data_IF_623704776775
#
_entry.id   IF_623704776775
#
_cell.length_a   1.000
_cell.length_b   1.000
_cell.length_c   1.000
_cell.angle_alpha   90.00
_cell.angle_beta   90.00
_cell.angle_gamma   90.00
#
_symmetry.space_group_name_H-M   'P 1'
#
loop_
_entity.id
_entity.type
_entity.pdbx_description
1 polymer ?
#
# COMPACT_ATOMS: atom_id res chain seq x y z
N UNK A 1 -2.03 -41.60 -24.35
CA UNK A 1 -2.34 -41.13 -22.63
C UNK A 1 -1.66 -39.81 -22.17
N UNK A 2 -0.58 -39.37 -22.42
CA UNK A 2 0.42 -38.20 -21.95
C UNK A 2 0.26 -36.74 -22.13
N UNK A 3 -0.53 -35.85 -23.17
CA UNK A 3 -0.84 -34.84 -23.22
C UNK A 3 -1.79 -34.61 -22.66
N UNK A 4 -2.46 -35.34 -21.67
CA UNK A 4 -3.88 -34.17 -20.73
C UNK A 4 -3.51 -33.91 -19.86
N UNK A 5 -2.05 -33.88 -19.09
CA UNK A 5 -1.65 -34.10 -18.08
C UNK A 5 -0.65 -32.28 -17.97
N UNK A 6 -0.17 -31.86 -18.69
CA UNK A 6 0.85 -30.89 -18.93
C UNK A 6 0.14 -29.57 -18.94
N UNK A 7 -0.67 -29.38 -19.42
CA UNK A 7 -2.10 -28.07 -19.97
C UNK A 7 -2.64 -27.76 -18.34
N UNK A 8 -2.80 -28.43 -17.75
CA UNK A 8 -3.39 -28.23 -16.29
C UNK A 8 -2.82 -27.56 -15.00
N UNK A 9 -1.32 -28.08 -15.17
CA UNK A 9 -0.36 -27.65 -14.48
C UNK A 9 -0.17 -26.43 -14.81
N UNK A 10 0.17 -25.48 -15.88
CA UNK A 10 0.45 -24.23 -16.35
C UNK A 10 -0.79 -23.31 -15.99
N UNK A 11 -1.92 -23.87 -16.15
CA UNK A 11 -3.18 -23.07 -16.39
C UNK A 11 -3.47 -22.85 -14.63
N UNK A 12 -3.41 -23.95 -13.89
CA UNK A 12 -3.25 -24.05 -12.12
C UNK A 12 -1.91 -23.53 -11.56
N UNK A 13 -1.26 -23.10 -12.10
CA UNK A 13 0.34 -21.91 -11.76
C UNK A 13 -0.06 -20.53 -12.48
N UNK A 14 -0.52 -20.38 -13.65
CA UNK A 14 -1.16 -18.98 -14.19
C UNK A 14 -2.44 -18.88 -12.63
N UNK A 15 -3.03 -19.52 -12.31
CA UNK A 15 -3.98 -19.51 -11.25
C UNK A 15 -3.39 -19.25 -9.90
N UNK A 16 -2.39 -20.16 -9.46
CA UNK A 16 -1.14 -19.85 -8.15
C UNK A 16 -0.79 -18.43 -8.50
N UNK A 17 -0.42 -17.92 -8.85
CA UNK A 17 0.18 -16.52 -9.60
C UNK A 17 -0.45 -15.22 -9.33
N UNK A 18 -1.78 -15.41 -9.92
CA UNK A 18 -3.13 -14.76 -9.48
C UNK A 18 -3.37 -14.58 -8.32
N UNK A 19 -3.55 -15.79 -7.31
CA UNK A 19 -3.96 -16.04 -5.84
C UNK A 19 -3.44 -14.85 -4.87
N UNK A 20 -2.51 -13.88 -4.49
CA UNK A 20 -2.15 -13.22 -4.38
C UNK A 20 -3.08 -11.56 -4.32
N UNK A 21 -4.40 -11.55 -3.87
CA UNK A 21 -5.31 -10.81 -3.76
C UNK A 21 -4.32 -9.64 -2.94
N UNK A 22 -3.27 -9.31 -2.96
CA UNK A 22 -3.26 -7.66 -1.77
C UNK A 22 -3.50 -6.83 -3.07
N UNK A 23 -4.10 -5.22 -2.55
CA UNK A 23 -4.10 -4.22 -3.49
C UNK A 23 -3.02 -3.77 -3.91
N UNK A 24 -2.08 -3.52 -2.76
CA UNK A 24 -0.48 -3.38 -3.01
C UNK A 24 -0.22 -3.90 -4.78
N UNK A 25 0.18 -5.83 -4.21
CA UNK A 25 0.50 -6.80 -5.27
C UNK A 25 -0.12 -6.24 -7.26
N UNK A 26 -1.48 -5.51 -6.92
CA UNK A 26 -2.53 -5.74 -8.21
C UNK A 26 -1.85 -3.99 -8.75
N UNK A 27 -1.25 -2.77 -8.11
CA UNK A 27 -0.39 -2.14 -7.85
C UNK A 27 0.58 -2.15 -8.50
N UNK A 28 1.85 -2.94 -8.21
CA UNK A 28 2.63 -3.51 -8.09
C UNK A 28 3.07 -3.95 -9.67
N UNK A 29 1.96 -4.99 -9.64
CA UNK A 29 2.21 -5.96 -11.22
C UNK A 29 1.85 -4.68 -12.28
N UNK A 30 0.67 -3.67 -12.01
CA UNK A 30 0.46 -2.66 -12.50
C UNK A 30 1.56 -1.87 -13.36
N UNK A 31 2.22 -1.31 -12.37
CA UNK A 31 3.75 -0.54 -12.79
C UNK A 31 4.62 -1.19 -13.39
N UNK A 32 4.73 -2.53 -12.73
CA UNK A 32 5.46 -3.28 -13.84
C UNK A 32 5.49 -3.31 -15.18
N UNK A 33 4.32 -3.97 -15.61
CA UNK A 33 3.62 -4.16 -16.80
C UNK A 33 3.55 -2.72 -17.22
N UNK A 34 3.68 -1.73 -16.82
CA UNK A 34 3.98 -0.33 -17.45
C UNK A 34 5.77 -0.43 -18.34
N UNK A 35 5.91 -0.68 -16.81
CA UNK A 35 7.25 0.36 -16.89
C UNK A 35 8.54 -0.65 -17.73
N UNK A 36 8.36 -1.88 -17.79
CA UNK A 36 8.81 -2.66 -18.78
C UNK A 36 9.07 -2.61 -20.25
N UNK A 37 8.19 -2.34 -20.77
CA UNK A 37 7.44 -2.14 -22.26
C UNK A 37 8.24 -1.06 -22.53
N UNK A 38 8.31 0.00 -21.67
CA UNK A 38 8.61 1.42 -22.12
C UNK A 38 10.31 1.32 -22.30
N UNK A 39 10.72 0.52 -21.35
CA UNK A 39 12.37 0.28 -21.34
C UNK A 39 12.34 -0.23 -22.41
N UNK A 40 11.98 -1.62 -22.60
CA UNK A 40 12.62 -2.39 -23.79
C UNK A 40 11.92 -1.73 -24.97
N UNK A 41 11.29 -0.57 -25.22
CA UNK A 41 11.29 -0.11 -26.55
C UNK A 41 12.48 0.79 -26.54
N UNK A 42 12.79 1.68 -25.54
CA UNK A 42 14.55 2.67 -25.26
C UNK A 42 15.15 1.37 -26.00
N UNK A 43 15.37 0.24 -25.10
CA UNK A 43 16.30 -0.52 -25.96
C UNK A 43 16.55 -0.67 -27.09
N UNK A 44 15.27 -1.38 -27.96
CA UNK A 44 15.28 -1.57 -29.08
C UNK A 44 15.82 -0.49 -30.17
N UNK A 45 15.41 0.96 -29.69
CA UNK A 45 15.49 2.12 -30.13
C UNK A 45 17.32 2.14 -30.33
N UNK A 46 18.01 2.02 -29.17
CA UNK A 46 19.13 2.04 -29.14
C UNK A 46 19.93 1.28 -29.91
N UNK A 47 19.40 0.15 -29.22
CA UNK A 47 19.95 -1.40 -30.58
C UNK A 47 20.22 -0.93 -32.33
N UNK A 48 19.17 -0.50 -32.50
CA UNK A 48 18.70 -0.01 -34.09
C UNK A 48 19.81 1.29 -34.39
N UNK A 49 19.78 2.18 -33.58
CA UNK A 49 20.51 3.14 -33.80
C UNK A 49 21.94 2.46 -33.91
N UNK A 50 22.23 1.32 -33.02
CA UNK A 50 24.06 1.41 -33.08
C UNK A 50 24.35 0.86 -34.70
N UNK A 51 23.46 -0.46 -34.71
CA UNK A 51 23.17 -0.91 -36.33
C UNK A 51 23.59 -0.41 -37.30
N UNK A 52 23.20 0.88 -37.18
CA UNK A 52 23.18 2.25 -38.20
C UNK A 52 24.99 2.49 -38.11
N UNK A 53 25.42 3.25 -37.31
CA UNK A 53 26.30 3.75 -36.95
C UNK A 53 27.73 2.87 -37.60
N UNK A 54 27.39 1.65 -37.15
CA UNK A 54 28.26 0.44 -37.88
C UNK A 54 28.33 -0.10 -39.12
N UNK A 55 27.18 0.26 -39.92
CA UNK A 55 26.57 0.07 -41.70
C UNK A 55 27.43 1.43 -42.11
N UNK A 56 27.04 2.60 -41.68
CA UNK A 56 28.00 3.94 -42.20
C UNK A 56 29.17 3.95 -42.03
N UNK A 57 30.21 3.55 -40.74
CA UNK A 57 31.63 3.38 -40.61
C UNK A 57 31.83 2.48 -41.50
N UNK A 58 31.62 1.43 -41.87
CA UNK A 58 32.03 0.43 -42.88
C UNK A 58 32.04 0.98 -44.27
N UNK A 59 31.02 1.99 -44.67
CA UNK A 59 31.00 2.93 -45.97
C UNK A 59 32.06 3.65 -45.86
N UNK A 60 32.10 4.43 -45.01
CA UNK A 60 33.15 5.19 -44.74
C UNK A 60 34.82 4.75 -45.47
N UNK A 61 35.05 4.03 -44.31
CA UNK A 61 36.25 3.21 -44.20
C UNK A 61 36.60 2.81 -45.63
N UNK A 62 35.67 2.39 -46.66
CA UNK A 62 36.35 2.17 -48.08
C UNK A 62 36.09 2.87 -48.94
N UNK A 63 35.63 4.05 -48.63
CA UNK A 63 35.88 5.40 -49.68
C UNK A 63 37.06 5.75 -49.31
N UNK A 64 37.65 6.16 -47.73
CA UNK A 64 38.69 6.46 -47.53
C UNK A 64 40.20 5.50 -48.23
N UNK A 65 39.66 4.14 -48.32
CA UNK A 65 40.70 3.63 -48.98
C UNK A 65 40.73 4.01 -50.42
N UNK A 66 39.85 3.98 -50.71
CA UNK A 66 39.98 4.65 -52.21
C UNK A 66 40.44 6.11 -52.63
N UNK A 67 40.26 6.69 -51.64
CA UNK A 67 41.03 8.28 -51.96
C UNK A 67 41.84 8.16 -51.47
N UNK A 68 42.83 7.05 -50.42
CA UNK A 68 44.36 6.93 -50.42
C UNK A 68 44.59 6.54 -51.33
N UNK A 69 44.58 5.40 -52.39
CA UNK A 69 44.83 4.64 -53.22
C UNK A 69 44.75 5.72 -54.10
N UNK A 70 43.94 6.62 -54.78
CA UNK A 70 43.68 7.61 -55.87
C UNK A 70 44.64 8.78 -55.31
N UNK A 71 45.16 9.17 -54.56
CA UNK A 71 45.83 10.60 -53.97
C UNK A 71 47.28 9.94 -53.89
N UNK A 72 47.69 8.35 -53.54
CA UNK A 72 48.87 7.98 -53.97
C UNK A 72 49.02 7.51 -55.36
N UNK A 73 48.24 6.91 -56.68
CA UNK A 73 48.26 7.19 -57.94
C UNK A 73 48.62 8.30 -58.54
N UNK A 74 48.02 9.85 -57.77
CA UNK A 74 48.34 11.22 -58.37
C UNK A 74 49.97 11.57 -58.28
N UNK A 75 50.49 10.98 -57.01
CA UNK A 75 51.57 11.60 -56.16
C UNK A 75 52.71 11.06 -57.31
N UNK A 76 52.60 9.45 -58.10
CA UNK A 76 53.45 8.95 -58.60
C UNK A 76 53.80 9.77 -59.76
N UNK A 77 52.57 10.42 -60.86
CA UNK A 77 52.82 11.22 -61.91
C UNK A 77 54.16 11.97 -62.09
N UNK A 78 54.45 13.00 -61.04
CA UNK A 78 55.23 13.50 -60.91
C UNK A 78 56.49 13.03 -60.88
N UNK A 79 56.36 11.91 -60.12
CA UNK A 79 57.87 11.57 -59.57
C UNK A 79 58.22 10.11 -60.88
N UNK A 80 57.48 9.51 -61.89
CA UNK A 80 57.89 8.83 -62.92
C UNK A 80 58.49 10.14 -63.92
N UNK A 81 57.61 11.29 -64.43
CA UNK A 81 57.75 12.34 -64.75
C UNK A 81 59.36 12.52 -64.53
N UNK A 82 59.78 13.20 -63.61
CA UNK A 82 61.36 13.46 -62.78
C UNK A 82 62.08 12.68 -63.32
N UNK A 83 61.88 11.49 -63.19
CA UNK A 83 62.93 10.00 -63.46
C UNK A 83 63.19 9.59 -64.81
N UNK A 84 61.97 9.59 -65.40
CA UNK A 84 62.29 9.72 -67.05
C UNK A 84 62.46 10.91 -67.67
N UNK A 85 62.96 11.99 -67.29
CA UNK A 85 63.73 13.19 -67.69
C UNK A 85 65.44 13.20 -66.97
N UNK A 86 65.58 12.21 -65.67
CA UNK A 86 66.72 12.17 -65.44
C UNK A 86 66.56 10.49 -64.66
N UNK A 87 67.20 9.45 -65.40
CA UNK A 87 67.32 8.43 -64.89
C UNK A 87 68.63 8.41 -63.83
N UNK A 88 69.33 8.65 -63.43
CA UNK A 88 70.07 9.06 -62.86
C UNK A 88 69.48 9.49 -61.20
N UNK A 89 68.39 10.00 -60.96
CA UNK A 89 67.50 10.48 -59.41
C UNK A 89 67.04 8.72 -59.10
N UNK A 90 67.69 8.30 -58.48
CA UNK A 90 67.91 6.77 -57.94
C UNK A 90 66.63 7.55 -56.45
N UNK A 91 66.65 9.10 -55.98
CA UNK A 91 65.47 9.08 -55.32
C UNK A 91 64.66 9.01 -55.53
N UNK A 92 64.04 9.49 -56.48
CA UNK A 92 62.80 9.35 -57.41
C UNK A 92 62.15 7.96 -57.83
N UNK A 93 63.40 7.08 -58.08
CA UNK A 93 62.89 5.34 -58.14
C UNK A 93 62.54 4.55 -56.96
N UNK A 94 63.31 5.24 -55.66
CA UNK A 94 62.90 4.62 -54.60
C UNK A 94 61.10 5.42 -54.06
N UNK A 95 61.63 6.67 -54.14
CA UNK A 95 59.61 6.72 -54.09
C UNK A 95 58.67 6.57 -55.02
N UNK A 96 58.92 6.08 -55.96
CA UNK A 96 57.92 5.46 -57.02
C UNK A 96 57.60 3.83 -56.37
N UNK A 97 58.85 3.03 -55.81
CA UNK A 97 58.55 1.83 -55.21
C UNK A 97 58.04 1.96 -54.08
N UNK A 98 58.03 2.98 -52.94
CA UNK A 98 57.32 3.07 -51.83
C UNK A 98 55.96 3.50 -52.08
N UNK A 99 55.48 4.43 -53.09
CA UNK A 99 54.22 4.95 -53.09
C UNK A 99 53.50 3.19 -54.03
N UNK A 100 54.29 2.72 -54.69
CA UNK A 100 53.75 1.59 -55.10
C UNK A 100 53.16 0.68 -54.08
N UNK A 101 54.11 0.36 -53.38
CA UNK A 101 53.91 -0.65 -52.68
C UNK A 101 52.67 -0.32 -51.28
N UNK A 102 52.65 0.86 -51.23
CA UNK A 102 51.22 1.38 -50.43
C UNK A 102 50.13 1.13 -51.04
N UNK A 103 50.01 1.57 -52.56
CA UNK A 103 48.78 1.54 -53.04
C UNK A 103 48.53 0.11 -53.35
N UNK A 104 49.06 -1.14 -53.31
CA UNK A 104 49.16 -2.15 -53.55
C UNK A 104 48.96 -2.79 -52.02
N UNK A 105 49.30 -2.54 -51.11
CA UNK A 105 48.48 -2.31 -49.57
C UNK A 105 47.01 -2.10 -49.43
N UNK A 106 46.76 -1.21 -49.81
CA UNK A 106 45.46 -0.55 -49.94
C UNK A 106 44.45 -1.36 -50.78
N UNK A 107 45.40 -1.55 -52.03
CA UNK A 107 44.22 -2.36 -52.79
C UNK A 107 43.96 -3.78 -52.28
N UNK A 108 44.70 -4.38 -52.14
CA UNK A 108 44.32 -6.02 -50.93
C UNK A 108 43.21 -5.59 -50.20
N UNK A 109 42.87 -4.73 -49.75
CA UNK A 109 41.50 -4.33 -48.81
C UNK A 109 40.29 -4.52 -49.50
N UNK A 110 40.54 -4.09 -50.60
CA UNK A 110 39.31 -3.54 -51.30
C UNK A 110 39.05 -4.69 -52.31
N UNK A 111 40.05 -5.81 -52.25
CA UNK A 111 39.86 -7.14 -53.85
C UNK A 111 39.19 -7.91 -52.93
N UNK A 112 38.87 -7.75 -51.43
CA UNK A 112 38.59 -8.88 -50.67
C UNK A 112 36.72 -8.64 -50.82
N UNK A 113 36.55 -7.76 -51.56
CA UNK A 113 35.32 -7.38 -51.34
C UNK A 113 34.35 -7.65 -52.23
N UNK A 114 34.25 -8.51 -53.05
CA UNK A 114 33.71 -9.34 -54.25
C UNK A 114 32.64 -8.34 -54.73
N UNK A 115 32.65 -7.26 -54.56
CA UNK A 115 31.84 -6.64 -55.72
C UNK A 115 32.66 -5.83 -56.59
N UNK A 116 32.09 -6.25 -57.65
CA UNK A 116 32.42 -5.84 -59.51
C UNK A 116 32.63 -4.73 -59.60
N UNK A 117 32.51 -3.67 -58.43
CA UNK A 117 32.63 -2.29 -58.81
C UNK A 117 33.96 -1.75 -58.20
N UNK A 118 34.68 -2.33 -56.75
CA UNK A 118 35.68 -2.33 -56.99
C UNK A 118 36.86 -3.19 -57.51
N UNK A 119 36.51 -4.12 -58.38
CA UNK A 119 37.48 -4.78 -58.97
C UNK A 119 37.55 -4.18 -60.27
N UNK A 120 36.60 -3.47 -61.11
CA UNK A 120 37.14 -2.49 -62.45
C UNK A 120 37.97 -1.39 -61.52
N UNK A 121 37.88 -0.61 -60.27
CA UNK A 121 38.25 0.34 -59.47
C UNK A 121 39.65 -0.21 -59.73
N UNK A 122 39.90 -1.48 -58.67
CA UNK A 122 41.32 -2.40 -59.08
C UNK A 122 42.20 -2.59 -60.00
N UNK A 123 41.03 -2.92 -61.42
CA UNK A 123 41.79 -3.20 -62.63
C UNK A 123 42.54 -2.16 -63.30
N UNK A 124 41.91 -0.77 -63.11
CA UNK A 124 42.54 0.47 -63.78
C UNK A 124 43.91 0.76 -63.01
N UNK A 125 43.58 0.34 -61.86
CA UNK A 125 44.94 0.96 -61.09
C UNK A 125 46.12 0.21 -60.94
N UNK A 126 45.81 -1.32 -61.14
CA UNK A 126 46.80 -2.32 -61.79
C UNK A 126 47.54 -2.13 -63.33
N UNK A 127 46.60 -1.64 -64.45
CA UNK A 127 47.38 -1.47 -65.53
C UNK A 127 47.94 -0.10 -65.17
N UNK A 128 47.66 0.77 -64.53
CA UNK A 128 48.33 2.26 -64.23
C UNK A 128 50.01 2.13 -64.07
N UNK A 129 49.93 1.22 -62.93
CA UNK A 129 51.10 0.38 -62.05
C UNK A 129 51.80 -0.40 -63.21
N UNK A 130 51.44 -1.37 -63.52
CA UNK A 130 51.96 -1.81 -65.01
C UNK A 130 53.08 -0.84 -65.81
N UNK A 131 52.02 0.04 -66.89
CA UNK A 131 52.31 0.90 -67.27
C UNK A 131 53.75 1.94 -66.61
N UNK A 132 53.39 2.16 -65.36
CA UNK A 132 54.52 2.54 -64.63
C UNK A 132 55.95 1.66 -64.46
N UNK A 133 55.15 0.71 -63.91
CA UNK A 133 56.75 -0.12 -64.50
C UNK A 133 57.35 -0.27 -65.67
N UNK A 134 56.55 -0.28 -66.91
CA UNK A 134 57.48 -0.49 -68.20
C UNK A 134 57.90 0.67 -68.36
N UNK A 135 57.21 1.82 -67.99
CA UNK A 135 58.10 3.17 -68.50
C UNK A 135 59.06 3.31 -67.73
N UNK A 136 59.19 3.23 -66.20
CA UNK A 136 60.64 2.75 -65.47
C UNK A 136 61.52 1.98 -65.77
N UNK A 137 61.43 0.97 -66.57
CA UNK A 137 62.50 0.25 -66.73
C UNK A 137 63.27 0.20 -68.39
N UNK A 138 61.96 1.37 -69.01
CA UNK A 138 62.34 1.74 -70.49
C UNK A 138 63.15 3.30 -70.72
N UNK A 139 63.44 3.75 -69.39
CA UNK A 139 64.01 5.08 -68.52
C UNK A 139 65.51 4.81 -68.10
N UNK A 140 65.34 3.67 -67.45
CA UNK A 140 66.61 2.64 -67.26
C UNK A 140 67.58 2.20 -68.72
N UNK A 141 66.81 2.00 -69.44
CA UNK A 141 67.31 1.66 -70.76
C UNK A 141 68.05 2.74 -71.61
N UNK A 142 67.52 3.94 -71.48
CA UNK A 142 67.23 4.66 -72.75
C UNK A 142 66.67 4.86 -73.90
N UNK A 143 65.28 4.03 -73.82
CA UNK A 143 64.68 3.82 -74.74
C UNK A 143 64.01 5.12 -75.21
N UNK A 144 64.48 5.43 -76.28
CA UNK A 144 63.78 6.85 -77.49
C UNK A 144 61.72 6.35 -76.70
N UNK A 145 61.41 5.69 -77.16
CA UNK A 145 59.83 5.73 -76.85
C UNK A 145 59.47 5.60 -75.30
N UNK A 146 60.18 6.05 -74.57
CA UNK A 146 59.92 6.66 -73.29
C UNK A 146 58.44 7.37 -72.53
N UNK A 147 59.15 8.68 -73.79
CA UNK A 147 58.27 9.73 -73.62
C UNK A 147 56.74 9.38 -74.55
N UNK A 148 56.78 8.44 -75.10
CA UNK A 148 55.44 7.74 -75.59
C UNK A 148 54.41 6.78 -74.84
N UNK A 149 55.54 6.39 -74.05
CA UNK A 149 54.73 5.67 -72.73
C UNK A 149 54.38 6.23 -71.38
N UNK A 150 55.07 7.71 -71.64
CA UNK A 150 54.19 8.36 -70.11
C UNK A 150 53.15 9.16 -70.69
N UNK A 151 53.12 9.10 -72.00
CA UNK A 151 51.46 10.00 -72.14
C UNK A 151 50.40 8.71 -72.30
N UNK A 152 50.85 7.66 -72.46
CA UNK A 152 49.77 6.19 -71.73
C UNK A 152 49.49 6.48 -70.49
N UNK A 153 50.50 6.43 -69.57
CA UNK A 153 50.38 6.73 -68.08
C UNK A 153 49.43 7.89 -67.51
N UNK A 154 49.75 8.79 -68.51
CA UNK A 154 48.82 9.69 -68.15
C UNK A 154 47.12 9.68 -68.61
N UNK A 155 47.07 9.21 -69.58
CA UNK A 155 45.70 8.48 -70.27
C UNK A 155 45.12 7.48 -69.25
N UNK A 156 45.72 6.63 -68.92
CA UNK A 156 45.59 5.56 -67.72
C UNK A 156 44.87 6.45 -66.24
N UNK A 157 46.03 7.30 -65.94
CA UNK A 157 45.94 7.76 -64.92
C UNK A 157 44.06 8.37 -64.72
N UNK A 158 43.78 9.21 -66.18
CA UNK A 158 42.49 9.98 -65.92
C UNK A 158 41.98 9.06 -65.90
N UNK A 159 41.25 7.34 -66.56
CA UNK A 159 40.60 6.55 -66.52
C UNK A 159 40.28 6.13 -64.67
N UNK A 160 41.76 5.72 -63.91
CA UNK A 160 42.00 5.76 -62.45
C UNK A 160 40.87 6.48 -61.93
N UNK A 161 41.41 8.11 -62.15
CA UNK A 161 40.50 8.88 -61.43
C UNK A 161 38.75 8.69 -62.13
N UNK A 162 38.56 8.70 -63.25
CA UNK A 162 37.47 8.36 -63.58
C UNK A 162 36.63 7.50 -62.87
N UNK A 163 36.98 5.88 -62.98
CA UNK A 163 37.22 5.08 -61.81
C UNK A 163 36.26 5.17 -60.76
N UNK A 164 37.31 5.93 -59.91
CA UNK A 164 37.15 6.54 -58.69
C UNK A 164 36.30 7.25 -58.29
N UNK A 165 35.75 8.41 -59.53
CA UNK A 165 34.94 9.18 -59.02
C UNK A 165 33.17 8.22 -59.11
N UNK A 166 33.22 7.32 -60.35
CA UNK A 166 31.96 6.47 -60.51
C UNK A 166 31.84 5.79 -59.36
N UNK A 167 32.82 4.84 -58.85
CA UNK A 167 32.81 4.37 -57.33
C UNK A 167 32.42 5.03 -56.55
N UNK A 168 32.94 6.27 -56.11
CA UNK A 168 32.48 7.23 -54.77
C UNK A 168 31.04 7.61 -54.85
N UNK A 169 30.52 7.94 -56.16
CA UNK A 169 29.45 8.20 -56.53
C UNK A 169 28.38 7.20 -56.51
N UNK A 170 28.64 6.30 -56.76
CA UNK A 170 27.81 5.20 -56.64
C UNK A 170 27.42 4.67 -55.13
N UNK A 171 29.08 4.25 -54.34
CA UNK A 171 28.46 4.06 -53.10
C UNK A 171 27.82 5.12 -51.81
N UNK A 172 28.08 6.35 -52.54
CA UNK A 172 26.93 7.73 -52.03
C UNK A 172 26.13 7.50 -52.50
N UNK A 173 25.40 7.49 -53.44
CA UNK A 173 24.19 7.07 -53.84
C UNK A 173 23.42 5.92 -53.45
N UNK A 174 24.33 4.94 -52.89
CA UNK A 174 23.77 3.67 -52.41
C UNK A 174 23.54 3.82 -50.67
N UNK A 175 24.33 4.77 -50.72
CA UNK A 175 24.42 5.16 -49.12
C UNK A 175 23.29 6.17 -48.73
N UNK A 176 22.90 7.05 -49.69
CA UNK A 176 21.71 8.15 -49.49
C UNK A 176 20.74 7.09 -49.58
N UNK A 177 20.40 6.09 -50.68
CA UNK A 177 18.98 5.45 -51.02
C UNK A 177 18.85 4.59 -49.83
N UNK A 178 19.62 4.04 -49.11
CA UNK A 178 19.84 3.51 -48.11
C UNK A 178 19.85 3.88 -46.97
N UNK A 179 20.06 5.10 -46.45
CA UNK A 179 19.53 6.35 -44.90
C UNK A 179 18.24 6.72 -45.47
N UNK A 180 17.95 7.02 -46.46
CA UNK A 180 16.35 7.54 -47.14
C UNK A 180 15.22 6.05 -46.62
N UNK A 181 15.57 4.71 -47.01
CA UNK A 181 14.74 3.83 -46.86
C UNK A 181 14.66 3.31 -45.66
N UNK A 182 16.05 3.52 -45.03
CA UNK A 182 16.18 3.49 -43.53
C UNK A 182 15.30 4.18 -42.69
N UNK A 183 15.64 5.80 -42.90
CA UNK A 183 14.95 6.77 -41.84
C UNK A 183 13.55 6.61 -41.72
N UNK A 184 12.70 6.33 -43.24
CA UNK A 184 11.05 6.48 -43.09
C UNK A 184 11.42 5.14 -42.58
N UNK A 185 11.66 3.52 -42.60
CA UNK A 185 11.26 2.43 -41.72
C UNK A 185 11.30 2.97 -40.39
N UNK A 186 12.26 3.45 -39.89
CA UNK A 186 12.71 3.96 -38.34
C UNK A 186 11.34 4.86 -37.98
N UNK A 187 11.24 5.88 -38.95
CA UNK A 187 10.36 6.87 -38.52
C UNK A 187 8.82 5.94 -38.23
N UNK A 188 8.87 5.64 -39.21
CA UNK A 188 7.49 4.59 -38.68
C UNK A 188 7.29 3.41 -37.32
N UNK A 189 8.75 2.99 -36.96
CA UNK A 189 8.85 2.48 -35.96
C UNK A 189 8.93 2.96 -34.87
N UNK A 190 9.61 4.21 -34.79
CA UNK A 190 9.16 4.85 -33.47
C UNK A 190 8.03 5.69 -33.38
N UNK A 191 7.38 5.90 -34.39
CA UNK A 191 5.76 6.23 -34.02
C UNK A 191 5.04 5.13 -33.55
N UNK A 192 4.90 3.94 -34.17
CA UNK A 192 4.24 3.09 -33.72
C UNK A 192 4.80 2.77 -31.82
N UNK A 193 6.20 3.00 -31.95
CA UNK A 193 6.82 2.74 -30.10
C UNK A 193 6.19 3.58 -29.94
N UNK A 194 6.35 4.79 -29.94
CA UNK A 194 5.71 6.29 -29.40
C UNK A 194 4.08 6.13 -28.77
N UNK A 195 3.45 5.85 -30.04
CA UNK A 195 1.74 5.49 -29.90
C UNK A 195 1.20 4.15 -29.03
N UNK A 196 1.89 3.46 -28.97
CA UNK A 196 2.13 2.56 -27.63
C UNK A 196 2.41 2.52 -26.43
N UNK A 197 3.32 3.75 -25.89
CA UNK A 197 3.57 4.29 -24.93
C UNK A 197 2.59 5.06 -24.41
N UNK A 198 2.12 5.75 -25.61
CA UNK A 198 0.89 6.53 -25.19
C UNK A 198 -0.37 5.87 -24.81
N UNK A 199 -0.65 4.81 -25.86
CA UNK A 199 -1.83 3.94 -24.87
C UNK A 199 -1.46 3.46 -23.76
N UNK A 200 -0.39 2.94 -23.27
CA UNK A 200 0.38 2.41 -22.24
C UNK A 200 0.17 3.51 -20.64
N UNK A 201 0.70 4.66 -21.04
CA UNK A 201 -0.05 5.70 -19.90
C UNK A 201 -1.15 6.10 -19.88
N UNK A 202 -1.91 5.96 -20.82
CA UNK A 202 -3.85 6.37 -20.73
C UNK A 202 -4.38 4.97 -19.75
N UNK A 203 -3.96 3.94 -20.31
CA UNK A 203 -4.26 2.74 -19.64
C UNK A 203 -4.12 2.60 -18.01
N UNK A 204 -2.57 2.93 -17.55
CA UNK A 204 -1.87 3.03 -16.44
C UNK A 204 -2.96 4.32 -15.37
N UNK A 205 -3.61 5.95 -16.28
CA UNK A 205 -3.97 6.82 -15.28
C UNK A 205 -5.37 6.29 -15.39
N UNK A 206 -6.07 5.41 -16.48
CA UNK A 206 -6.96 5.03 -16.16
C UNK A 206 -7.59 4.02 -14.82
N UNK A 207 -6.68 2.87 -15.10
CA UNK A 207 -6.43 2.02 -13.82
C UNK A 207 -6.03 2.87 -12.52
N UNK A 208 -5.32 3.70 -12.55
CA UNK A 208 -4.94 4.13 -10.69
C UNK A 208 -6.29 4.79 -10.93
N UNK A 209 -6.76 5.71 -11.48
CA UNK A 209 -8.06 6.50 -11.24
C UNK A 209 -9.20 5.43 -10.68
N UNK A 210 -9.35 3.95 -11.32
CA UNK A 210 -10.60 3.36 -10.87
C UNK A 210 -9.83 2.51 -9.15
N UNK A 211 -8.84 2.77 -9.20
CA UNK A 211 -7.91 1.88 -7.89
C UNK A 211 -8.83 3.44 -6.83
N UNK A 212 -8.00 4.71 -7.00
CA UNK A 212 -8.17 5.50 -6.23
C UNK A 212 -9.27 5.79 -5.78
N UNK A 213 -10.34 5.48 -7.00
CA UNK A 213 -11.38 6.01 -6.96
C UNK A 213 -12.67 5.03 -5.87
N UNK A 214 -11.83 3.62 -6.19
CA UNK A 214 -12.36 2.06 -5.18
C UNK A 214 -12.13 2.48 -3.65
N UNK A 215 -10.92 2.86 -3.60
CA UNK A 215 -10.34 3.00 -2.35
C UNK A 215 -11.39 4.49 -1.13
N UNK A 216 -10.98 5.26 -2.19
CA UNK A 216 -11.65 6.81 -1.63
C UNK A 216 -13.10 6.51 -1.19
N UNK A 217 -13.83 5.77 -1.88
CA UNK A 217 -15.58 5.78 -2.09
C UNK A 217 -15.37 4.73 -0.66
N UNK A 218 -14.99 3.64 -0.49
CA UNK A 218 -14.91 2.93 0.71
C UNK A 218 -15.10 2.75 1.74
N UNK A 219 -13.42 4.24 2.18
CA UNK A 219 -13.21 4.78 3.43
C UNK A 219 -14.31 5.72 3.33
N UNK A 220 -14.52 7.03 2.44
CA UNK A 220 -15.63 7.80 2.92
C UNK A 220 -16.99 7.27 3.10
N UNK A 221 -17.36 5.86 2.96
CA UNK A 221 -18.44 4.94 3.32
C UNK A 221 -17.95 4.68 5.03
N UNK A 222 -17.23 4.12 5.21
CA UNK A 222 -16.57 3.53 6.63
C UNK A 222 -16.72 4.72 7.59
N UNK A 223 -16.06 5.89 7.43
CA UNK A 223 -16.15 7.31 7.58
C UNK A 223 -17.83 7.67 7.94
N UNK A 224 -18.71 7.50 7.16
CA UNK A 224 -19.80 8.10 7.44
C UNK A 224 -20.86 6.96 8.56
N UNK A 225 -20.49 5.93 8.11
CA UNK A 225 -20.85 4.99 9.07
C UNK A 225 -20.36 4.81 10.57
N UNK A 226 -19.10 5.28 11.05
CA UNK A 226 -18.08 5.65 12.02
C UNK A 226 -19.17 7.07 12.73
N UNK A 227 -19.48 7.38 12.46
CA UNK A 227 -20.29 9.07 12.13
C UNK A 227 -21.59 8.72 13.11
N UNK A 228 -22.54 7.88 12.05
CA UNK A 228 -23.77 7.62 12.42
C UNK A 228 -23.53 6.62 14.16
N UNK A 229 -23.00 5.72 14.01
CA UNK A 229 -22.74 5.17 15.44
C UNK A 229 -22.20 5.63 16.69
N UNK A 230 -21.67 6.74 16.06
CA UNK A 230 -20.90 7.42 17.28
C UNK A 230 -22.08 8.60 17.95
N UNK A 231 -23.29 8.43 16.87
CA UNK A 231 -24.79 9.57 17.08
C UNK A 231 -25.78 8.36 17.95
N UNK A 232 -25.18 7.01 18.51
CA UNK A 232 -26.01 6.18 19.00
C UNK A 232 -27.14 5.15 17.76
N UNK A 233 -26.65 6.14 16.44
CA UNK A 233 -27.29 5.06 15.51
C UNK A 233 -26.77 3.65 15.19
N UNK A 234 -26.97 2.40 15.10
CA UNK A 234 -26.95 1.59 15.14
C UNK A 234 -27.45 0.30 14.06
N UNK A 235 -28.56 1.69 13.56
CA UNK A 235 -29.41 0.52 12.22
C UNK A 235 -28.97 1.22 11.19
N UNK A 236 -27.53 0.79 10.70
CA UNK A 236 -27.15 1.52 9.84
C UNK A 236 -26.98 0.50 8.40
N UNK A 237 -27.07 0.22 7.67
CA UNK A 237 -26.96 -0.37 5.71
C UNK A 237 -25.50 -0.99 6.17
N UNK A 238 -25.04 -1.97 6.59
CA UNK A 238 -23.61 -2.45 6.57
C UNK A 238 -22.93 -1.78 5.05
N UNK A 239 -21.65 -2.38 5.61
CA UNK A 239 -20.77 -2.01 3.77
C UNK A 239 -20.80 -2.73 3.28
N UNK A 240 -21.14 -2.94 1.81
CA UNK A 240 -21.06 -3.91 1.15
C UNK A 240 -19.52 -4.13 0.68
N UNK A 241 -19.30 -5.35 1.07
CA UNK A 241 -18.11 -6.38 1.27
C UNK A 241 -17.96 -6.71 -0.44
N UNK A 242 -17.03 -5.73 -1.19
CA UNK A 242 -17.01 -6.35 -2.80
C UNK A 242 -15.63 -6.96 -3.35
N UNK A 243 -15.39 -7.74 -3.58
CA UNK A 243 -13.71 -8.60 -3.94
C UNK A 243 -13.14 -9.02 -2.62
N UNK A 244 -11.65 -9.39 -2.68
CA UNK A 244 -11.10 -10.14 -1.55
C UNK A 244 -9.89 -10.05 -1.77
N UNK A 245 -9.90 -8.37 -1.28
CA UNK A 245 -8.35 -7.80 -0.41
C UNK A 245 -8.51 -7.03 0.34
N UNK A 246 -7.77 -6.22 1.21
CA UNK A 246 -7.52 -5.64 1.79
C UNK A 246 -8.46 -4.47 2.67
N UNK A 247 -9.37 -3.69 1.30
CA UNK A 247 -10.75 -3.24 1.65
C UNK A 247 -12.20 -3.75 1.81
N UNK A 248 -11.92 -5.32 1.37
CA UNK A 248 -12.87 -6.46 1.69
C UNK A 248 -12.78 -6.88 2.96
N UNK A 249 -11.44 -6.54 3.92
CA UNK A 249 -11.23 -7.55 4.94
C UNK A 249 -11.62 -6.38 6.16
N UNK A 250 -11.04 -4.91 5.66
CA UNK A 250 -11.23 -4.15 6.67
C UNK A 250 -13.10 -3.78 6.45
N UNK A 251 -13.84 -3.54 5.31
CA UNK A 251 -15.13 -4.01 5.51
C UNK A 251 -15.62 -5.17 6.52
N UNK A 252 -15.27 -5.99 6.36
CA UNK A 252 -15.83 -7.26 7.55
C UNK A 252 -15.57 -6.59 8.30
N UNK A 253 -14.61 -6.63 8.92
CA UNK A 253 -13.78 -6.64 10.53
C UNK A 253 -14.38 -4.97 10.65
N UNK A 254 -15.34 -4.45 10.16
CA UNK A 254 -15.81 -2.76 10.52
C UNK A 254 -16.84 -3.17 10.68
N UNK A 255 -18.02 -3.89 9.59
CA UNK A 255 -19.37 -4.47 9.93
C UNK A 255 -19.45 -5.48 11.24
N UNK A 256 -18.24 -5.75 11.87
CA UNK A 256 -18.56 -7.01 13.06
C UNK A 256 -18.40 -6.11 14.47
N UNK A 257 -17.48 -5.21 14.14
CA UNK A 257 -17.48 -4.21 15.31
C UNK A 257 -18.03 -3.10 15.62
N UNK A 258 -19.50 -2.96 14.53
CA UNK A 258 -20.56 -2.21 14.66
C UNK A 258 -21.67 -3.48 15.27
N UNK A 259 -21.57 -4.29 14.57
CA UNK A 259 -22.78 -5.49 15.32
C UNK A 259 -22.41 -5.91 16.88
N UNK A 260 -21.08 -6.08 17.48
CA UNK A 260 -20.74 -5.98 18.99
C UNK A 260 -21.15 -4.95 19.55
N UNK A 261 -20.51 -3.43 19.26
CA UNK A 261 -20.92 -2.61 19.82
C UNK A 261 -22.48 -2.22 19.88
N UNK A 262 -23.55 -2.81 19.07
CA UNK A 262 -25.00 -2.88 19.08
C UNK A 262 -25.67 -3.55 20.18
N UNK A 263 -24.58 -4.83 19.87
CA UNK A 263 -24.84 -5.59 21.55
C UNK A 263 -24.38 -5.34 22.25
N UNK A 264 -23.76 -4.80 22.85
CA UNK A 264 -23.54 -4.50 24.02
C UNK A 264 -23.98 -2.64 24.19
N UNK A 265 -24.42 -2.25 23.60
CA UNK A 265 -25.67 -1.10 23.98
C UNK A 265 -26.90 -1.32 24.55
N UNK A 266 -27.24 -2.47 24.01
CA UNK A 266 -28.69 -3.25 24.25
C UNK A 266 -28.43 -3.75 25.70
N UNK A 267 -27.09 -4.32 25.69
CA UNK A 267 -27.05 -5.39 27.25
C UNK A 267 -26.92 -4.30 28.21
N UNK A 268 -26.49 -2.35 28.14
CA UNK A 268 -26.11 -1.66 28.86
C UNK A 268 -28.02 -1.08 29.08
N UNK A 269 -28.37 -0.66 28.01
CA UNK A 269 -29.77 -0.44 27.87
C UNK A 269 -30.52 -1.46 29.11
N UNK A 270 -30.62 -2.27 29.19
CA UNK A 270 -31.29 -3.69 29.55
C UNK A 270 -30.85 -3.29 31.19
N UNK A 271 -29.82 -3.76 31.44
CA UNK A 271 -29.37 -3.45 32.53
C UNK A 271 -29.82 -2.06 33.37
N UNK A 272 -29.77 -0.90 32.71
CA UNK A 272 -30.27 0.38 32.94
C UNK A 272 -31.65 0.29 33.69
N UNK A 273 -32.31 -0.24 32.83
CA UNK A 273 -33.97 -0.31 33.18
C UNK A 273 -34.12 -1.47 34.39
N UNK A 274 -33.33 -2.36 34.39
CA UNK A 274 -33.53 -3.03 35.35
C UNK A 274 -32.94 -2.61 36.90
N UNK A 275 -32.03 -1.98 36.61
CA UNK A 275 -31.59 -1.13 37.84
C UNK A 275 -32.50 -0.43 38.28
N UNK A 276 -33.21 0.58 37.42
CA UNK A 276 -34.51 1.38 37.96
C UNK A 276 -35.19 0.98 38.63
N UNK A 277 -35.81 -0.19 38.38
CA UNK A 277 -37.05 -1.11 39.04
C UNK A 277 -35.88 -1.24 40.23
N UNK A 278 -35.01 -2.37 40.22
CA UNK A 278 -34.35 -2.81 41.06
C UNK A 278 -34.63 -1.25 42.34
N UNK A 279 -34.34 -0.05 42.19
CA UNK A 279 -34.12 1.35 42.91
C UNK A 279 -36.12 2.16 43.59
N UNK A 280 -36.59 1.19 42.80
CA UNK A 280 -37.81 1.28 43.46
C UNK A 280 -38.52 -0.08 44.20
N UNK A 281 -38.34 -0.82 43.65
CA UNK A 281 -38.44 -2.39 45.10
C UNK A 281 -37.73 -1.44 46.32
N UNK A 282 -36.47 -1.09 46.07
CA UNK A 282 -35.42 -0.90 47.42
C UNK A 282 -36.28 0.33 48.01
N UNK A 283 -37.06 1.53 47.20
CA UNK A 283 -37.62 2.58 48.02
C UNK A 283 -38.67 2.25 49.01
N UNK A 284 -39.74 1.09 48.17
CA UNK A 284 -40.51 0.74 48.63
C UNK A 284 -40.39 -0.56 50.20
N UNK A 285 -39.71 -0.86 50.05
CA UNK A 285 -39.18 -1.82 50.42
C UNK A 285 -38.92 -1.23 52.35
N UNK A 286 -37.97 0.50 52.08
CA UNK A 286 -37.37 0.92 52.71
C UNK A 286 -38.84 1.84 53.49
N UNK A 287 -39.55 2.24 52.42
CA UNK A 287 -40.79 2.63 53.23
C UNK A 287 -41.66 1.66 54.08
N UNK A 288 -41.62 0.87 53.63
CA UNK A 288 -42.84 -0.51 54.39
C UNK A 288 -41.79 -0.76 55.92
N UNK A 289 -40.71 -1.37 55.62
CA UNK A 289 -39.99 -0.65 56.64
C UNK A 289 -39.66 0.20 57.93
N UNK A 290 -39.73 1.42 57.63
CA UNK A 290 -39.90 2.75 58.07
C UNK A 290 -41.35 2.46 59.12
N UNK A 291 -42.60 2.21 58.10
CA UNK A 291 -43.71 2.09 58.78
C UNK A 291 -43.92 0.70 59.76
N UNK A 292 -43.68 -0.23 59.75
CA UNK A 292 -43.32 -1.73 60.16
C UNK A 292 -42.53 -0.79 61.74
N UNK A 293 -41.30 -0.23 61.67
CA UNK A 293 -40.29 0.14 62.72
C UNK A 293 -41.35 1.24 63.40
N UNK A 294 -42.37 2.38 62.93
CA UNK A 294 -43.06 3.20 63.69
C UNK A 294 -43.81 2.67 63.72
N UNK A 295 -44.99 1.77 63.67
CA UNK A 295 -45.83 1.11 64.57
C UNK A 295 -45.00 0.00 65.88
N UNK A 296 -44.23 -0.55 65.44
CA UNK A 296 -43.80 -1.34 66.81
C UNK A 296 -43.10 -0.52 67.50
N UNK A 297 -42.43 0.26 67.38
CA UNK A 297 -42.17 1.63 68.33
C UNK A 297 -43.64 1.97 69.01
N UNK A 298 -44.59 2.41 68.30
CA UNK A 298 -45.72 2.46 69.16
C UNK A 298 -46.35 1.36 70.35
N UNK A 299 -46.51 0.01 69.45
CA UNK A 299 -46.91 -1.09 70.16
C UNK A 299 -46.20 -0.91 71.52
N UNK A 300 -44.68 -0.69 71.17
CA UNK A 300 -44.04 -1.03 72.58
C UNK A 300 -44.29 0.54 73.24
N UNK A 301 -44.34 1.65 73.25
CA UNK A 301 -44.91 2.26 74.14
C UNK A 301 -46.41 2.04 74.74
N UNK A 302 -46.99 1.62 73.98
CA UNK A 302 -48.58 1.24 74.73
C UNK A 302 -48.54 0.01 75.47
N UNK A 303 -47.86 -0.88 75.68
CA UNK A 303 -46.96 -2.14 76.50
C UNK A 303 -46.42 -1.45 77.78
N UNK A 304 -45.44 -0.29 77.48
CA UNK A 304 -44.80 0.31 78.51
C UNK A 304 -46.00 0.89 79.21
N UNK A 305 -46.73 1.52 79.09
CA UNK A 305 -47.90 2.53 79.33
C UNK A 305 -49.03 1.34 79.82
N UNK A 306 -49.38 0.30 79.42
CA UNK A 306 -49.97 -0.59 80.19
C UNK A 306 -49.58 -1.35 81.03
N UNK A 307 -48.15 -1.43 81.41
CA UNK A 307 -47.48 -1.65 82.86
C UNK A 307 -47.21 -1.29 83.56
N UNK A 308 -47.23 0.19 83.04
CA UNK A 308 -47.54 1.11 84.27
C UNK A 308 -48.72 1.20 85.50
N UNK A 309 -49.80 1.28 84.36
CA UNK A 309 -51.33 1.04 84.68
C UNK A 309 -51.61 -0.26 85.51
N UNK A 310 -50.94 -1.52 85.22
CA UNK A 310 -51.25 -2.72 85.83
C UNK A 310 -50.61 -2.47 87.12
N UNK A 311 -48.83 -2.37 86.84
CA UNK A 311 -48.53 -1.76 88.52
C UNK A 311 -49.19 -0.71 89.07
N UNK A 312 -49.77 0.29 88.63
CA UNK A 312 -50.46 1.29 89.96
C UNK A 312 -51.65 0.68 90.01
N UNK A 313 -52.46 0.06 89.26
CA UNK A 313 -53.80 -1.09 89.85
C UNK A 313 -53.12 -2.03 90.86
N UNK A 314 -52.44 -2.44 90.61
CA UNK A 314 -51.63 -3.56 91.82
C UNK A 314 -51.14 -2.86 93.16
N UNK A 315 -50.45 -1.60 93.03
CA UNK A 315 -50.39 -0.48 94.21
C UNK A 315 -51.56 -0.24 94.72
N UNK A 316 -52.53 0.40 94.07
CA UNK A 316 -54.39 1.02 94.59
C UNK A 316 -54.52 0.02 95.24
N UNK A 317 -54.74 -1.49 94.75
CA UNK A 317 -55.60 -2.68 95.43
C UNK A 317 -54.46 -3.38 96.56
N UNK A 318 -53.08 -3.07 96.45
CA UNK A 318 -52.27 -3.34 97.83
C UNK A 318 -52.59 -2.09 98.90
N UNK A 319 -52.64 -0.92 98.52
CA UNK A 319 -52.83 0.03 99.26
C UNK A 319 -54.45 0.08 100.00
N UNK A 320 -55.58 -0.39 98.92
CA UNK A 320 -56.91 -0.52 99.26
C UNK A 320 -57.11 -1.54 100.57
N UNK A 321 -56.39 -2.69 100.42
CA UNK A 321 -56.34 -4.21 101.13
C UNK A 321 -55.79 -3.29 102.83
N UNK A 322 -54.57 -2.87 102.19
CA UNK A 322 -53.78 -2.04 104.10
C UNK A 322 -54.44 -1.13 104.20
N UNK A 323 -55.89 -0.55 103.91
CA UNK A 323 -56.72 0.52 104.49
C UNK A 323 -57.95 -0.30 104.96
N UNK A 324 -58.62 -0.76 104.19
CA UNK A 324 -59.69 -2.10 104.69
C UNK A 324 -59.51 -3.08 105.91
N UNK A 325 -58.17 -3.40 106.24
CA UNK A 325 -57.84 -3.91 106.99
C UNK A 325 -58.25 -2.91 108.98
N UNK A 326 -57.34 -2.23 108.90
CA UNK A 326 -57.77 -1.20 110.16
C UNK A 326 -59.24 -0.46 110.48
N UNK A 327 -59.50 -0.23 108.81
CA UNK A 327 -61.12 0.37 109.43
C UNK A 327 -62.28 -0.81 109.47
N UNK A 328 -62.00 -2.61 109.21
CA UNK A 328 -62.85 -3.43 109.83
C UNK A 328 -62.24 -3.23 110.90
N UNK A 329 -60.90 -3.48 111.64
CA UNK A 329 -61.18 -3.52 113.37
C UNK A 329 -61.56 -2.35 113.86
N UNK A 330 -61.79 -1.29 113.78
CA UNK A 330 -62.38 -0.02 114.13
C UNK A 330 -63.57 0.00 113.97
N UNK A 331 -64.60 -0.46 112.41
CA UNK A 331 -65.85 -0.85 112.69
C UNK A 331 -66.12 -2.19 113.62
N UNK A 332 -65.49 -2.85 113.69
CA UNK A 332 -65.84 -4.17 115.04
C UNK A 332 -65.56 -3.80 116.35
N UNK A 333 -64.16 -2.76 116.68
CA UNK A 333 -64.37 -1.76 117.43
C UNK A 333 -65.56 -1.37 118.07
N UNK A 334 -65.87 -0.57 117.13
CA UNK A 334 -67.12 0.77 117.36
C UNK A 334 -68.21 -0.39 117.64
N UNK A 335 -68.55 -0.97 116.85
CA UNK A 335 -69.77 -2.44 117.09
C UNK A 335 -69.89 -2.78 118.33
N UNK A 336 -68.20 -3.48 118.53
CA UNK A 336 -68.32 -3.88 120.25
C UNK A 336 -68.66 -3.02 121.28
N UNK A 337 -68.27 -1.62 121.27
CA UNK A 337 -68.45 -0.49 122.29
C UNK A 337 -69.90 -0.31 122.22
N UNK A 338 -70.68 -0.15 121.14
CA UNK A 338 -71.90 0.21 120.84
C UNK A 338 -72.86 -0.94 121.34
N UNK A 339 -72.47 -2.56 121.16
CA UNK A 339 -73.03 -3.52 122.18
C UNK A 339 -72.84 -3.09 123.64
N UNK A 340 -71.75 -2.76 123.85
CA UNK A 340 -71.32 -2.76 125.32
C UNK A 340 -71.92 -1.70 125.61
N UNK A 341 -72.02 -0.85 125.26
CA UNK A 341 -73.15 0.85 125.46
C UNK A 341 -74.28 0.20 125.71
N UNK A 342 -75.11 -0.67 124.80
CA UNK A 342 -76.47 -1.29 124.73
C UNK A 342 -76.60 -2.48 125.94
N UNK A 343 -75.78 -3.15 126.39
CA UNK A 343 -76.26 -3.56 127.60
C UNK A 343 -75.81 -2.69 129.23
N UNK A 344 -74.82 -2.06 128.52
CA UNK A 344 -75.09 -0.69 130.07
C UNK A 344 -76.67 0.24 130.15
N UNK A 345 -77.11 0.24 129.14
CA UNK A 345 -78.11 0.91 128.32
C UNK A 345 -79.55 0.22 129.40
N UNK A 346 -79.45 -1.00 129.12
CA UNK A 346 -80.56 -2.29 128.93
C UNK A 346 -80.04 -2.44 130.69
N UNK A 347 -78.72 -2.66 131.23
CA UNK A 347 -78.77 -2.33 132.73
C UNK A 347 -79.42 -1.27 133.90
N UNK A 348 -79.08 -0.01 133.26
CA UNK A 348 -79.47 0.78 133.84
C UNK A 348 -81.33 1.18 133.96
N UNK A 349 -81.70 0.81 132.82
CA UNK A 349 -83.01 0.97 132.60
C UNK A 349 -83.82 -0.37 133.33
N UNK A 350 -83.30 -1.45 134.08
CA UNK A 350 -83.75 -2.34 134.68
C UNK A 350 -83.67 -2.31 135.98
N UNK A 351 -82.83 -1.05 136.69
CA UNK A 351 -83.30 -0.87 137.79
C UNK A 351 -82.46 -1.65 139.02
N UNK A 352 -81.71 -2.77 138.45
CA UNK A 352 -80.56 -3.99 138.72
C UNK A 352 -79.63 -3.41 139.40
N UNK A 353 -79.35 -2.18 139.57
CA UNK A 353 -77.98 -1.67 139.66
C UNK A 353 -77.52 -1.95 141.42
N UNK A 354 -77.36 -3.03 141.89
CA UNK A 354 -77.02 -3.49 143.17
C UNK A 354 -75.60 -2.88 143.74
N UNK A 355 -75.34 -2.13 144.39
CA UNK A 355 -74.24 -1.88 144.80
C UNK A 355 -72.98 -3.47 145.46
N UNK A 356 -72.28 -3.55 144.44
CA UNK A 356 -70.77 -3.99 145.47
C UNK A 356 -70.21 -4.17 144.18
N UNK A 357 -68.54 -3.63 144.49
CA UNK A 357 -67.07 -4.43 144.53
C UNK A 357 -66.53 -3.44 143.30
N UNK A 358 -65.89 -2.68 142.89
CA UNK A 358 -64.78 -2.80 143.45
C UNK A 358 -63.72 -3.71 141.72
N UNK A 359 -63.17 -2.68 140.74
CA UNK A 359 -61.70 -2.64 141.15
C UNK A 359 -61.27 -1.19 140.33
N UNK A 360 -60.54 0.02 140.05
CA UNK A 360 -59.15 0.30 139.91
C UNK A 360 -58.94 -0.40 138.86
N UNK A 361 -58.47 -0.07 137.82
CA UNK A 361 -57.01 0.54 137.18
C UNK A 361 -55.88 -0.07 137.00
N UNK A 362 -54.98 -0.12 135.99
CA UNK A 362 -54.88 0.77 134.76
C UNK A 362 -53.94 -0.43 133.61
N UNK A 363 -54.14 0.04 132.45
CA UNK A 363 -52.84 0.73 131.42
C UNK A 363 -53.57 0.65 130.08
#
# INVERSE_FOLDING_TARGET
>A
MINIFRDLGIKERIKRVFKIKSLKTKIIILILAATIPIILSSVISLLINDIYLAKYFSMHEKLLTVDKILTNCVKVLPVIREYISDPLLHENRDMYYQLKAEIEKEQKKIEVSSDQKYLYFSSDVSLYLKLCDSSMSMSEKYDSRVRSSYIKIELQMDNVKKSAIDLTMQELNKGNQMRDYISKKMWRLNIGIFVINVVLIIVIILMVYMVLKRVTISLAKLENMSFQVTQGNFDIPFAKVSGDDEISLLSRAFNEMIISIKVAYIEIDNRQVELEKLNMDLIETNYQLKTINEELKNAQEQIIQSEKLASLGGLVAGVSHEINTPIGVSVSAASYLQDKNKELIDKVNTNSLSKKNSSIIPI
#
